data_IF_746320331123
#
_entry.id   IF_746320331123
#
_cell.length_a   1.000
_cell.length_b   1.000
_cell.length_c   1.000
_cell.angle_alpha   90.00
_cell.angle_beta   90.00
_cell.angle_gamma   90.00
#
_symmetry.space_group_name_H-M   'P 1'
#
loop_
_entity.id
_entity.type
_entity.pdbx_description
1 polymer ?
#
# COMPACT_ATOMS: atom_id res chain seq x y z
N UNK A 1 18.80 7.33 -3.86
CA UNK A 1 17.43 6.59 -4.00
C UNK A 1 17.00 7.17 -2.39
N UNK A 2 15.77 7.53 -2.62
CA UNK A 2 14.88 7.59 -1.00
C UNK A 2 14.19 5.99 -0.52
N UNK A 3 14.81 6.08 0.71
CA UNK A 3 14.10 4.70 1.49
C UNK A 3 13.17 4.97 2.61
N UNK A 4 11.63 4.70 2.21
CA UNK A 4 11.15 4.06 3.75
C UNK A 4 12.05 2.78 3.94
N UNK A 5 12.12 2.72 5.66
CA UNK A 5 12.21 1.87 6.15
C UNK A 5 11.12 1.40 7.62
N UNK A 6 10.45 0.68 7.85
CA UNK A 6 9.56 0.66 8.59
C UNK A 6 9.66 -1.38 9.48
N UNK A 7 9.14 -1.35 10.33
CA UNK A 7 9.76 -2.32 10.92
C UNK A 7 8.38 -2.34 12.34
N UNK A 8 8.30 -3.69 12.53
CA UNK A 8 7.72 -4.19 13.94
C UNK A 8 8.84 -5.38 14.33
N UNK A 9 9.77 -5.20 15.03
CA UNK A 9 10.21 -6.50 15.90
C UNK A 9 9.95 -5.66 17.45
N UNK A 10 10.75 -7.15 18.13
CA UNK A 10 11.21 -6.81 19.66
C UNK A 10 12.47 -6.02 19.36
N UNK A 11 13.42 -6.00 18.36
CA UNK A 11 14.82 -5.30 18.31
C UNK A 11 14.23 -3.95 17.97
N UNK A 12 14.85 -2.79 18.31
CA UNK A 12 15.14 -1.67 18.35
C UNK A 12 15.08 -1.12 16.79
N UNK A 13 14.26 -0.46 16.36
CA UNK A 13 14.33 -0.29 14.58
C UNK A 13 15.71 0.19 14.26
N UNK A 14 16.48 0.89 14.94
CA UNK A 14 17.35 1.41 14.75
C UNK A 14 18.69 -0.11 14.09
N UNK A 15 18.59 -0.72 15.09
CA UNK A 15 19.50 -1.69 15.14
C UNK A 15 18.88 -2.91 13.64
N UNK A 16 18.01 -3.16 13.53
CA UNK A 16 17.43 -3.58 12.25
C UNK A 16 17.50 -3.18 11.42
N UNK A 17 17.44 -1.47 10.97
CA UNK A 17 17.83 -0.47 10.23
C UNK A 17 19.37 -0.67 9.70
N UNK A 18 20.64 -0.69 11.05
CA UNK A 18 21.45 -1.00 10.43
C UNK A 18 22.45 -2.37 10.11
N UNK A 19 21.23 -3.59 10.33
CA UNK A 19 21.37 -5.26 10.00
C UNK A 19 21.06 -4.80 7.67
N UNK A 20 20.14 -4.23 8.21
CA UNK A 20 19.12 -4.39 6.75
C UNK A 20 20.39 -3.56 5.72
N UNK A 21 20.63 -2.58 6.45
CA UNK A 21 21.78 -1.34 5.90
C UNK A 21 22.80 -2.38 5.47
N UNK A 22 23.88 -2.93 6.17
CA UNK A 22 24.92 -3.73 6.17
C UNK A 22 24.55 -5.07 4.84
N UNK A 23 23.55 -5.17 5.44
CA UNK A 23 23.06 -6.68 4.42
C UNK A 23 22.68 -5.80 2.96
N UNK A 24 22.66 -4.26 2.77
CA UNK A 24 22.20 -3.61 1.19
C UNK A 24 23.58 -3.72 0.75
N UNK A 25 25.13 -3.53 1.77
CA UNK A 25 26.12 -3.25 0.81
C UNK A 25 26.60 -4.10 0.80
N UNK A 26 26.88 -5.30 1.35
CA UNK A 26 27.07 -6.72 1.29
C UNK A 26 27.29 -7.57 -0.03
N UNK A 27 25.75 -6.75 -0.63
CA UNK A 27 25.09 -7.26 -1.70
C UNK A 27 26.08 -6.65 -3.28
N UNK A 28 26.84 -6.07 -2.70
CA UNK A 28 27.39 -4.35 -3.86
C UNK A 28 26.83 -3.83 -4.26
N UNK A 29 25.44 -3.72 -4.01
CA UNK A 29 24.51 -2.42 -4.40
C UNK A 29 25.39 -0.92 -4.43
N UNK A 30 25.28 -0.33 -5.22
CA UNK A 30 26.21 0.82 -5.27
C UNK A 30 25.20 2.27 -4.90
N UNK A 31 24.06 1.90 -5.07
CA UNK A 31 23.06 3.18 -5.45
C UNK A 31 23.47 3.96 -3.37
N UNK A 32 23.14 4.74 -3.66
CA UNK A 32 23.00 5.31 -1.97
C UNK A 32 21.81 5.69 -1.39
N UNK A 33 21.68 5.23 -0.53
CA UNK A 33 20.39 5.28 0.36
C UNK A 33 20.25 6.81 1.24
N UNK A 34 18.95 7.13 0.46
CA UNK A 34 18.62 8.50 1.67
C UNK A 34 17.33 8.09 2.80
N UNK A 35 17.89 7.83 3.77
CA UNK A 35 16.28 7.27 4.55
C UNK A 35 15.26 8.56 4.93
N UNK A 36 14.16 8.26 4.32
CA UNK A 36 12.74 9.11 4.95
C UNK A 36 12.48 9.03 6.11
N UNK A 37 12.31 10.14 6.78
CA UNK A 37 11.17 10.18 7.96
C UNK A 37 10.08 9.69 7.67
N UNK A 38 9.27 9.28 8.59
CA UNK A 38 7.65 9.09 8.62
C UNK A 38 7.41 8.12 8.79
N UNK A 39 6.10 7.38 8.40
CA UNK A 39 5.89 6.14 8.86
C UNK A 39 4.06 6.22 7.43
N UNK A 40 4.26 4.75 6.87
CA UNK A 40 2.99 4.76 6.33
C UNK A 40 2.55 5.33 4.78
N UNK A 41 1.55 5.13 4.63
CA UNK A 41 1.36 6.25 3.29
C UNK A 41 1.21 7.58 3.41
N UNK A 42 1.52 8.21 4.81
CA UNK A 42 1.85 9.80 4.50
C UNK A 42 3.28 9.98 3.78
N UNK A 43 4.31 8.80 3.41
CA UNK A 43 5.52 8.98 3.34
C UNK A 43 5.17 9.19 1.32
N UNK A 44 4.12 8.55 0.83
CA UNK A 44 4.34 8.52 -0.41
C UNK A 44 4.10 9.55 -0.74
N UNK A 45 2.72 10.24 -0.19
CA UNK A 45 2.03 11.72 -0.73
C UNK A 45 3.03 12.63 -0.51
N UNK A 46 3.50 12.93 0.61
CA UNK A 46 4.70 13.65 0.64
C UNK A 46 5.82 13.67 -0.57
N UNK A 47 6.19 12.19 -0.52
CA UNK A 47 7.04 12.24 -1.21
C UNK A 47 7.10 12.31 -2.85
N UNK A 48 5.91 12.44 -2.91
CA UNK A 48 4.89 12.78 -4.68
C UNK A 48 5.70 14.20 -4.48
N UNK A 49 4.91 14.65 -3.38
CA UNK A 49 4.61 16.07 -3.49
C UNK A 49 6.29 16.81 -3.89
N UNK A 50 7.19 16.54 -3.43
CA UNK A 50 8.38 16.92 -3.87
C UNK A 50 9.45 16.40 -4.72
N UNK A 51 8.57 14.91 -5.23
CA UNK A 51 9.17 14.63 -6.52
C UNK A 51 8.43 15.13 -7.70
N UNK A 52 7.54 15.30 -7.69
CA UNK A 52 7.08 14.96 -9.05
C UNK A 52 7.82 15.33 -10.60
N UNK A 53 8.41 16.84 -9.97
CA UNK A 53 9.16 17.23 -11.32
C UNK A 53 10.61 16.38 -11.95
N UNK A 54 11.03 15.29 -11.43
CA UNK A 54 12.51 15.15 -11.61
C UNK A 54 12.23 13.33 -11.12
N UNK A 55 13.06 13.08 -12.04
CA UNK A 55 13.07 10.99 -11.94
C UNK A 55 13.78 10.78 -11.29
N UNK A 56 12.52 9.88 -10.21
CA UNK A 56 12.87 9.77 -8.76
C UNK A 56 12.13 8.52 -8.42
N UNK A 57 13.19 7.50 -7.53
CA UNK A 57 13.16 6.46 -6.91
C UNK A 57 12.69 6.39 -5.57
N UNK A 58 12.14 5.42 -4.94
CA UNK A 58 11.51 4.84 -3.40
C UNK A 58 11.50 3.54 -3.48
N UNK A 59 12.33 3.06 -2.60
CA UNK A 59 12.51 2.25 -2.20
C UNK A 59 11.50 1.95 -0.71
N UNK A 60 10.42 1.15 -0.66
CA UNK A 60 9.87 1.04 0.43
C UNK A 60 10.39 -0.84 1.16
N UNK A 61 10.60 -0.59 2.31
CA UNK A 61 11.37 -2.01 3.08
C UNK A 61 10.05 -1.71 3.95
N UNK A 62 9.26 -2.91 4.37
CA UNK A 62 8.44 -3.46 5.67
C UNK A 62 8.90 -4.64 6.69
N UNK A 63 9.04 -4.84 7.83
CA UNK A 63 9.05 -5.84 7.86
C UNK A 63 8.60 -6.26 9.19
N UNK A 64 7.86 -7.17 9.66
CA UNK A 64 7.55 -7.31 10.68
C UNK A 64 8.02 -9.28 11.15
N UNK A 65 8.75 -8.99 11.86
CA UNK A 65 10.08 -10.12 12.37
C UNK A 65 10.19 -10.41 14.11
N UNK A 66 9.86 -11.48 14.42
CA UNK A 66 9.42 -12.04 15.82
C UNK A 66 8.67 -10.94 16.33
N UNK A 67 7.54 -11.01 16.22
CA UNK A 67 6.33 -10.14 16.82
C UNK A 67 6.09 -10.49 18.13
N UNK A 68 5.66 -10.18 19.27
CA UNK A 68 5.44 -10.58 20.41
C UNK A 68 4.24 -11.76 20.33
N UNK A 69 4.39 -12.97 20.68
CA UNK A 69 3.70 -14.20 20.70
C UNK A 69 1.99 -14.05 20.95
N UNK A 70 1.14 -13.08 19.86
CA UNK A 70 0.20 -12.48 19.93
C UNK A 70 -0.86 -13.48 19.51
N UNK A 71 -1.62 -14.53 19.47
CA UNK A 71 -2.40 -15.13 19.12
C UNK A 71 -3.09 -14.55 17.05
N UNK A 72 -2.61 -14.60 16.66
CA UNK A 72 -2.98 -13.80 14.97
C UNK A 72 -1.79 -13.19 14.57
N UNK A 73 -1.12 -13.36 14.95
CA UNK A 73 0.19 -12.02 14.38
C UNK A 73 1.10 -13.15 13.44
N UNK A 74 1.94 -12.05 12.43
CA UNK A 74 2.53 -12.82 11.43
C UNK A 74 3.97 -12.20 11.07
N UNK A 75 4.53 -13.01 10.36
CA UNK A 75 5.80 -12.24 9.87
C UNK A 75 5.42 -12.18 8.41
N UNK A 76 6.11 -10.89 8.11
CA UNK A 76 6.16 -10.53 6.80
C UNK A 76 7.45 -9.55 6.63
N UNK A 77 8.08 -9.46 5.11
CA UNK A 77 9.38 -8.61 4.79
C UNK A 77 8.47 -8.27 3.66
N UNK A 78 8.03 -7.10 3.24
CA UNK A 78 8.08 -6.18 1.73
C UNK A 78 9.12 -5.49 1.45
N UNK A 79 9.16 -4.83 0.35
CA UNK A 79 9.83 -4.62 -0.63
C UNK A 79 9.48 -3.97 -1.57
N UNK A 80 9.03 -2.74 -1.47
CA UNK A 80 8.03 -1.98 -3.31
C UNK A 80 9.30 -1.22 -3.73
N UNK A 81 9.58 -1.36 -5.04
CA UNK A 81 10.19 -0.19 -5.72
C UNK A 81 9.23 0.58 -6.50
N UNK A 82 8.86 1.64 -5.90
CA UNK A 82 8.34 2.73 -6.29
C UNK A 82 9.38 3.68 -7.40
N UNK A 83 8.64 4.15 -8.79
CA UNK A 83 9.28 4.94 -9.46
C UNK A 83 8.09 6.09 -10.02
N UNK A 84 8.11 7.87 -9.91
CA UNK A 84 7.12 8.35 -10.23
C UNK A 84 7.30 8.92 -11.61
N UNK A 85 6.12 9.10 -12.04
CA UNK A 85 5.75 9.14 -13.57
C UNK A 85 6.56 9.27 -14.68
N UNK A 86 7.73 9.91 -14.11
CA UNK A 86 9.34 10.36 -15.16
C UNK A 86 10.24 9.16 -15.56
N UNK A 87 9.86 8.14 -14.58
CA UNK A 87 10.80 7.04 -14.09
C UNK A 87 9.77 5.75 -15.22
N UNK A 88 8.89 6.15 -15.61
CA UNK A 88 8.47 4.90 -16.65
C UNK A 88 8.87 4.62 -17.53
N UNK A 89 10.11 5.23 -18.62
CA UNK A 89 10.13 4.75 -19.88
C UNK A 89 11.83 4.15 -19.50
N UNK A 90 12.32 4.25 -17.99
CA UNK A 90 13.27 3.64 -17.83
C UNK A 90 12.84 2.13 -17.12
N UNK A 91 11.97 2.20 -16.39
CA UNK A 91 11.55 1.01 -15.10
C UNK A 91 10.36 1.15 -15.83
N UNK A 92 9.85 -0.68 -16.22
CA UNK A 92 8.97 -0.75 -16.82
C UNK A 92 7.51 -1.18 -15.09
N UNK A 93 7.19 -0.30 -14.83
CA UNK A 93 5.73 -0.89 -13.54
C UNK A 93 5.40 -2.30 -14.24
N UNK A 94 4.32 -2.55 -12.63
CA UNK A 94 3.68 -3.87 -13.07
C UNK A 94 2.67 -3.32 -12.86
N UNK A 95 2.06 -2.40 -11.96
CA UNK A 95 0.80 -1.52 -11.79
C UNK A 95 1.55 -0.07 -11.55
N UNK A 96 0.56 0.34 -11.69
CA UNK A 96 0.52 2.46 -11.24
C UNK A 96 -0.64 2.32 -9.62
N UNK A 97 0.25 3.27 -9.16
CA UNK A 97 -0.36 3.30 -7.58
C UNK A 97 -0.80 5.13 -7.65
N UNK A 98 -1.64 4.97 -7.21
CA UNK A 98 -2.39 6.53 -7.13
C UNK A 98 -1.83 7.39 -6.32
N UNK A 99 -2.00 8.52 -5.93
CA UNK A 99 -2.04 9.22 -4.50
C UNK A 99 -2.67 8.51 -3.72
N UNK A 100 -2.38 8.39 -2.50
CA UNK A 100 -2.89 7.89 -1.31
C UNK A 100 -4.07 8.80 -0.94
N UNK A 101 -5.31 8.44 -0.19
CA UNK A 101 -5.89 9.38 0.30
C UNK A 101 -6.26 9.17 1.87
N UNK A 102 -5.96 10.07 2.92
CA UNK A 102 -6.31 9.58 4.08
C UNK A 102 -8.22 10.05 4.15
N UNK A 103 -8.57 9.48 5.16
CA UNK A 103 -9.86 10.13 5.20
C UNK A 103 -10.21 9.45 7.03
N UNK A 104 -11.05 9.70 7.37
CA UNK A 104 -11.96 8.88 9.12
C UNK A 104 -13.18 8.19 8.58
N UNK A 105 -13.21 7.61 10.05
CA UNK A 105 -14.62 6.93 9.62
C UNK A 105 -16.08 7.36 9.05
N UNK A 106 -16.29 8.79 10.03
CA UNK A 106 -17.48 9.73 9.42
C UNK A 106 -17.44 10.42 8.00
N UNK A 107 -16.24 10.12 7.49
CA UNK A 107 -15.68 10.93 6.02
C UNK A 107 -15.49 9.87 5.31
N UNK A 108 -15.59 8.66 5.64
CA UNK A 108 -15.69 7.93 4.61
C UNK A 108 -15.86 7.26 3.47
N UNK A 109 -17.02 7.40 3.17
CA UNK A 109 -17.47 7.77 2.14
C UNK A 109 -17.18 9.03 0.79
N UNK A 110 -16.95 9.65 1.63
CA UNK A 110 -16.81 10.64 0.48
C UNK A 110 -14.96 10.52 0.13
N UNK A 111 -14.47 9.68 1.53
CA UNK A 111 -13.02 9.62 0.94
C UNK A 111 -12.79 8.98 -0.20
N UNK A 112 -13.90 7.33 -0.23
CA UNK A 112 -13.77 6.70 -1.60
C UNK A 112 -14.19 7.36 -2.07
N UNK A 113 -15.23 8.09 -2.76
CA UNK A 113 -15.86 8.92 -3.63
C UNK A 113 -14.56 10.07 -4.10
N UNK A 114 -13.57 10.93 -2.96
CA UNK A 114 -12.45 11.50 -3.46
C UNK A 114 -11.73 10.85 -4.17
N UNK A 115 -11.46 9.40 -3.70
CA UNK A 115 -10.48 8.74 -3.90
C UNK A 115 -9.98 8.22 -5.47
N UNK A 116 -11.98 7.93 -5.79
CA UNK A 116 -11.98 7.74 -7.09
C UNK A 116 -11.95 8.35 -8.20
N UNK A 117 -11.64 9.98 -8.13
CA UNK A 117 -11.02 11.02 -9.35
C UNK A 117 -9.56 11.13 -9.16
N UNK A 118 -8.71 10.13 -8.58
CA UNK A 118 -7.52 9.93 -8.74
C UNK A 118 -7.26 9.14 -9.93
N UNK A 119 -8.04 8.13 -10.03
CA UNK A 119 -8.10 7.15 -11.14
C UNK A 119 -8.77 7.59 -12.36
N UNK A 120 -8.92 6.70 -13.42
CA UNK A 120 -8.87 6.47 -14.61
C UNK A 120 -10.29 5.64 -15.04
N UNK A 121 -11.64 5.75 -13.73
CA UNK A 121 -12.33 5.35 -13.37
C UNK A 121 -13.40 5.72 -14.76
N UNK A 122 -13.60 4.83 -15.93
CA UNK A 122 -14.77 5.19 -16.75
C UNK A 122 -16.12 5.55 -15.67
N UNK A 123 -17.09 6.39 -16.57
CA UNK A 123 -17.62 6.63 -15.68
C UNK A 123 -19.15 5.66 -15.60
N UNK A 124 -19.16 5.13 -14.59
CA UNK A 124 -20.47 4.07 -14.13
C UNK A 124 -19.19 3.23 -13.83
N UNK A 125 -18.73 3.03 -13.94
CA UNK A 125 -17.34 2.03 -13.85
C UNK A 125 -17.48 1.59 -12.49
N UNK A 126 -17.51 0.19 -12.02
CA UNK A 126 -17.84 -0.09 -10.16
C UNK A 126 -16.16 -0.65 -9.99
N UNK A 127 -15.85 -0.84 -9.11
CA UNK A 127 -14.18 -1.17 -8.28
C UNK A 127 -14.61 -2.58 -7.58
N UNK A 128 -13.79 -3.92 -8.71
CA UNK A 128 -14.62 -4.98 -7.82
C UNK A 128 -13.30 -5.73 -7.07
N UNK A 129 -12.86 -5.22 -6.50
CA UNK A 129 -11.51 -5.61 -5.58
C UNK A 129 -11.01 -4.96 -4.66
N UNK A 130 -11.31 -5.14 -3.22
CA UNK A 130 -10.60 -4.62 -1.98
C UNK A 130 -10.02 -5.27 -0.99
N UNK A 131 -8.92 -4.72 -1.11
CA UNK A 131 -7.63 -4.97 -0.32
C UNK A 131 -7.91 -4.63 1.04
N UNK A 132 -8.20 -5.43 2.17
CA UNK A 132 -8.12 -4.71 3.57
C UNK A 132 -6.56 -5.21 4.40
N UNK A 133 -6.13 -3.89 5.21
CA UNK A 133 -5.15 -4.33 5.98
C UNK A 133 -5.38 -3.24 7.08
N UNK A 134 -4.74 -3.98 8.51
CA UNK A 134 -4.44 -3.26 9.67
C UNK A 134 -5.65 -2.44 10.44
N UNK A 135 -6.22 -3.02 9.76
CA UNK A 135 -8.11 -2.17 10.19
C UNK A 135 -8.67 -2.67 11.70
N UNK A 136 -8.92 -2.10 12.32
CA UNK A 136 -9.52 -2.71 13.47
C UNK A 136 -10.99 -2.94 13.28
N UNK A 137 -11.94 -4.02 13.88
CA UNK A 137 -13.12 -4.33 13.71
C UNK A 137 -14.12 -2.90 13.54
N UNK A 138 -14.04 -1.95 13.93
CA UNK A 138 -14.65 -0.79 13.45
C UNK A 138 -14.96 -0.19 12.41
N UNK A 139 -13.48 -0.03 12.14
CA UNK A 139 -12.64 0.63 10.55
C UNK A 139 -13.38 -0.49 9.69
N UNK A 140 -12.67 -2.12 9.79
CA UNK A 140 -13.39 -2.57 8.96
C UNK A 140 -14.69 -3.08 8.62
N UNK A 141 -15.42 -3.12 10.20
CA UNK A 141 -17.07 -2.89 9.44
C UNK A 141 -17.69 -1.59 8.54
N UNK A 142 -16.76 -0.75 9.12
CA UNK A 142 -17.55 0.87 8.28
C UNK A 142 -17.11 0.74 6.70
N UNK A 143 -15.99 -0.08 6.35
CA UNK A 143 -15.68 -0.04 4.93
C UNK A 143 -16.67 -1.11 4.73
N UNK A 144 -16.43 -2.42 5.11
CA UNK A 144 -17.56 -3.51 4.60
C UNK A 144 -19.40 -2.78 3.92
N UNK A 145 -19.70 -1.73 4.91
CA UNK A 145 -21.10 -1.25 4.98
C UNK A 145 -21.45 -0.48 3.84
N UNK A 146 -20.45 -0.32 3.21
CA UNK A 146 -19.75 0.68 2.13
C UNK A 146 -19.91 -0.79 0.71
N UNK A 147 -19.62 -1.61 0.63
CA UNK A 147 -19.65 -2.95 -0.29
C UNK A 147 -20.65 -3.09 -1.11
N UNK A 148 -20.90 -2.94 -2.26
CA UNK A 148 -21.87 -2.62 -3.02
C UNK A 148 -22.96 -1.64 -3.40
N UNK A 149 -22.03 -0.18 -2.40
CA UNK A 149 -22.56 0.91 -3.39
C UNK A 149 -21.43 1.67 -3.73
N UNK A 150 -21.79 2.66 -4.77
CA UNK A 150 -20.65 3.28 -5.78
C UNK A 150 -19.65 4.04 -4.87
N UNK A 151 -18.96 3.69 -5.07
CA UNK A 151 -18.10 2.90 -6.58
C UNK A 151 -17.56 1.85 -6.38
N UNK A 152 -17.73 1.44 -5.14
CA UNK A 152 -17.40 -0.52 -4.55
C UNK A 152 -18.74 -1.26 -4.85
N UNK A 153 -19.53 -0.93 -5.86
CA UNK A 153 -20.87 -1.87 -6.36
C UNK A 153 -20.13 -2.80 -7.20
N UNK A 154 -19.40 -3.58 -7.31
CA UNK A 154 -18.50 -4.94 -7.89
C UNK A 154 -17.92 -5.84 -7.00
N UNK A 155 -17.84 -4.97 -5.75
CA UNK A 155 -17.64 -5.92 -4.25
C UNK A 155 -18.88 -6.49 -3.79
N UNK A 156 -19.18 -7.88 -3.36
CA UNK A 156 -20.10 -8.70 -2.93
C UNK A 156 -19.80 -9.38 -1.59
N UNK A 157 -20.55 -9.91 -1.01
CA UNK A 157 -20.47 -10.70 0.37
C UNK A 157 -19.23 -11.66 0.62
N UNK A 158 -19.15 -12.48 -0.81
CA UNK A 158 -18.66 -13.43 -1.29
C UNK A 158 -17.67 -13.25 -2.37
N UNK A 159 -17.66 -12.61 -3.11
CA UNK A 159 -16.55 -12.05 -4.13
C UNK A 159 -15.97 -10.56 -3.97
N UNK A 160 -14.44 -10.66 -4.10
CA UNK A 160 -13.70 -9.22 -4.33
C UNK A 160 -13.41 -9.00 -2.93
N UNK A 161 -13.22 -9.39 -2.43
CA UNK A 161 -12.60 -8.71 -0.65
C UNK A 161 -11.54 -10.04 -0.13
N UNK A 162 -10.70 -8.88 0.01
CA UNK A 162 -9.55 -9.50 0.40
C UNK A 162 -9.11 -9.40 1.95
N UNK A 163 -9.61 -9.95 3.03
CA UNK A 163 -9.16 -8.70 4.19
C UNK A 163 -7.61 -9.65 4.76
N UNK A 164 -6.48 -9.20 4.64
CA UNK A 164 -5.30 -9.82 5.02
C UNK A 164 -5.11 -10.04 5.82
N UNK A 165 -5.22 -9.60 7.00
CA UNK A 165 -5.18 -9.88 8.26
C UNK A 165 -5.75 -11.08 8.76
N UNK A 166 -6.89 -11.30 8.27
CA UNK A 166 -7.51 -12.61 8.50
C UNK A 166 -7.20 -13.65 8.25
N UNK A 167 -6.18 -13.36 6.46
CA UNK A 167 -5.46 -14.44 5.75
C UNK A 167 -4.47 -14.73 6.02
N UNK A 168 -3.24 -13.79 6.59
CA UNK A 168 -1.80 -14.15 6.93
C UNK A 168 -1.61 -13.76 8.43
N UNK A 169 -2.55 -13.34 9.04
CA UNK A 169 -2.76 -12.67 10.19
C UNK A 169 -1.70 -11.39 10.43
N UNK A 170 -2.11 -10.69 11.77
CA UNK A 170 -1.64 -9.46 11.53
C UNK A 170 -0.01 -8.95 11.67
N UNK A 171 0.70 -8.78 10.16
CA UNK A 171 1.49 -8.44 9.84
C UNK A 171 2.63 -7.08 10.40
N UNK A 172 2.00 -6.22 11.15
CA UNK A 172 1.73 -4.78 11.96
C UNK A 172 2.09 -3.98 10.80
N UNK A 173 3.66 -3.60 11.02
CA UNK A 173 4.01 -2.46 10.30
C UNK A 173 4.66 -2.81 8.61
N UNK A 174 4.33 -4.42 8.50
CA UNK A 174 4.31 -4.59 7.04
C UNK A 174 2.98 -4.71 6.52
N UNK A 175 1.92 -4.67 6.94
CA UNK A 175 0.45 -4.82 6.93
C UNK A 175 0.28 -4.10 5.41
N UNK A 176 0.26 -3.07 5.81
CA UNK A 176 -0.31 -1.60 4.57
C UNK A 176 0.45 -1.87 3.25
N UNK A 177 1.43 -2.60 3.62
CA UNK A 177 2.80 -2.75 1.83
C UNK A 177 2.34 -4.08 1.52
N UNK A 178 2.30 -5.03 2.27
CA UNK A 178 1.91 -6.64 1.96
C UNK A 178 0.33 -6.22 0.65
N UNK A 179 -0.44 -5.04 1.63
CA UNK A 179 -1.72 -4.90 0.87
C UNK A 179 -1.60 -4.59 -0.53
N UNK A 180 -0.19 -3.39 -0.64
CA UNK A 180 -0.01 -2.74 -1.80
C UNK A 180 0.97 -3.56 -2.82
N UNK A 181 1.89 -4.92 -1.90
CA UNK A 181 2.60 -5.58 -2.75
C UNK A 181 1.46 -6.52 -3.71
N UNK A 182 0.77 -7.35 -3.12
CA UNK A 182 0.02 -8.22 -3.60
C UNK A 182 -1.22 -7.58 -4.32
N UNK A 183 -1.78 -6.88 -4.07
CA UNK A 183 -2.95 -5.86 -5.09
C UNK A 183 -1.90 -5.52 -6.16
N UNK A 184 -0.89 -5.13 -6.66
CA UNK A 184 -0.39 -4.70 -7.41
C UNK A 184 -0.10 -5.84 -8.54
N UNK A 185 0.41 -7.41 -7.84
CA UNK A 185 0.45 -8.41 -8.65
C UNK A 185 -1.21 -8.88 -9.16
N UNK A 186 -2.13 -8.90 -8.44
CA UNK A 186 -3.26 -8.73 -9.07
C UNK A 186 -3.93 -7.49 -9.99
N UNK A 187 -3.50 -6.40 -9.61
CA UNK A 187 -3.73 -5.51 -11.26
C UNK A 187 -3.49 -6.05 -12.36
N UNK A 188 -2.12 -6.25 -11.93
CA UNK A 188 -0.80 -6.95 -13.32
C UNK A 188 -1.69 -7.97 -13.97
N UNK A 189 -2.21 -9.02 -13.06
CA UNK A 189 -2.77 -10.72 -13.88
C UNK A 189 -4.18 -10.32 -14.00
N UNK A 190 -5.01 -9.61 -13.46
CA UNK A 190 -6.16 -9.23 -14.09
C UNK A 190 -6.32 -8.00 -14.48
N UNK A 191 -5.92 -7.86 -14.78
CA UNK A 191 -6.08 -6.15 -15.75
C UNK A 191 -7.39 -5.50 -15.24
N UNK A 192 -7.42 -5.67 -14.28
CA UNK A 192 -8.75 -4.80 -13.39
C UNK A 192 -7.65 -3.86 -12.09
N UNK A 193 -8.77 -2.65 -12.26
CA UNK A 193 -8.23 -1.81 -10.73
C UNK A 193 -8.55 -2.29 -10.01
N UNK A 194 -7.78 -1.67 -8.51
CA UNK A 194 -7.63 -2.66 -7.51
C UNK A 194 -7.93 -1.47 -6.64
N UNK A 195 -8.65 -1.43 -4.94
CA UNK A 195 -8.87 -0.89 -3.93
C UNK A 195 -7.86 -1.55 -2.49
N UNK A 196 -6.91 -0.87 -2.24
CA UNK A 196 -6.52 -1.27 -0.69
C UNK A 196 -6.94 0.34 0.09
N UNK A 197 -7.64 -0.78 1.17
CA UNK A 197 -7.76 -0.01 2.23
C UNK A 197 -7.00 0.15 3.53
N UNK A 198 -6.19 0.80 3.99
CA UNK A 198 -5.17 0.45 4.95
C UNK A 198 -5.54 0.83 6.49
N UNK A 199 -5.73 0.99 7.87
CA UNK A 199 -5.80 1.43 8.55
C UNK A 199 -4.72 2.28 9.46
N UNK A 200 -4.63 3.34 10.24
CA UNK A 200 -3.37 4.24 11.05
C UNK A 200 -3.66 3.34 12.37
N UNK A 201 -2.29 2.99 12.95
CA UNK A 201 -2.50 2.45 14.41
C UNK A 201 -3.21 3.61 15.12
N UNK A 202 -3.53 2.68 16.32
CA UNK A 202 -4.11 3.91 17.26
C UNK A 202 -5.19 5.10 16.81
N UNK A 203 -5.19 4.95 15.59
CA UNK A 203 -6.23 6.02 15.31
C UNK A 203 -7.27 5.61 14.79
N UNK A 204 -8.69 6.62 14.22
CA UNK A 204 -9.68 6.34 13.26
C UNK A 204 -10.18 6.73 11.76
N UNK A 205 -8.60 7.21 11.81
CA UNK A 205 -8.18 7.51 10.18
C UNK A 205 -7.70 5.88 9.16
N UNK A 206 -8.11 6.31 8.12
CA UNK A 206 -7.53 5.23 7.00
C UNK A 206 -7.41 5.57 5.76
N UNK A 207 -6.43 4.58 5.38
CA UNK A 207 -5.59 5.42 3.55
C UNK A 207 -6.50 4.30 2.90
N UNK A 208 -6.71 5.43 1.74
CA UNK A 208 -7.46 4.66 0.49
C UNK A 208 -6.12 4.90 -0.64
N UNK A 209 -5.91 4.01 -1.48
CA UNK A 209 -5.21 3.98 -2.76
C UNK A 209 -5.48 2.99 -3.60
N UNK A 210 -5.37 3.38 -4.99
CA UNK A 210 -5.75 2.62 -5.91
C UNK A 210 -4.43 1.89 -6.61
N UNK A 211 -4.66 0.99 -6.84
CA UNK A 211 -3.68 0.70 -8.09
C UNK A 211 -4.44 0.30 -9.72
N UNK A 212 -3.90 0.91 -10.64
CA UNK A 212 -4.46 0.51 -12.07
C UNK A 212 -3.36 -0.41 -12.72
N UNK A 213 -4.08 -1.36 -13.45
CA UNK A 213 -2.94 -1.82 -14.18
C UNK A 213 -2.31 -1.10 -15.22
N UNK A 214 -1.07 -1.78 -15.54
CA UNK A 214 -0.66 -0.81 -16.94
C UNK A 214 -1.04 -1.00 -18.47
N UNK A 215 -1.06 -0.15 -19.09
CA UNK A 215 -1.73 -0.22 -20.22
C UNK A 215 -1.30 -1.15 -21.06
N UNK A 216 -1.49 -2.07 -21.70
CA UNK A 216 -0.98 -2.67 -22.82
C UNK A 216 -0.18 -2.28 -24.07
N UNK A 217 0.77 -2.25 -24.03
CA UNK A 217 1.94 -1.54 -24.82
C UNK A 217 1.01 -1.57 -26.37
N UNK A 218 0.40 -0.76 -27.14
CA UNK A 218 -0.27 -0.86 -28.62
C UNK A 218 0.73 -1.46 -28.96
N UNK A 219 0.68 -2.76 -29.47
CA UNK A 219 1.46 -3.51 -30.41
C UNK A 219 1.19 -2.53 -32.07
#
# INVERSE_FOLDING_TARGET
MAILFESSCTLPAEHLWEMWRSAWQQQGIQQPLARLPGTGMAVIDEWLDRHIEKKSLLLVVAIQVAPETVKGSAEAAVALLLGNRLTQEVLKPIALLHRPEQTTLPTLAQGIEQSAYWVPLRHGEELGHLWLAALNRQSQSAVMARCGQSPLGGIRADNGRYPLDDLCGDAGAAAPWLALATASQAAASTSAMQLVISGVPMQESVWITHLSPVAPESA
#
